data_IF_890551713125
#
_entry.id   IF_890551713125
#
_cell.length_a   1.000
_cell.length_b   1.000
_cell.length_c   1.000
_cell.angle_alpha   90.00
_cell.angle_beta   90.00
_cell.angle_gamma   90.00
#
_symmetry.space_group_name_H-M   'P 1'
#
loop_
_entity.id
_entity.type
_entity.pdbx_description
1 polymer ?
#
# COMPACT_ATOMS: atom_id res chain seq x y z
N UNK A 1 9.63 -17.68 8.69
CA UNK A 1 9.41 -17.09 7.67
C UNK A 1 8.20 -17.59 6.64
N UNK A 2 7.82 -16.70 6.53
CA UNK A 2 6.50 -16.68 5.79
C UNK A 2 7.01 -16.93 3.91
N UNK A 3 7.58 -17.00 3.54
CA UNK A 3 8.50 -16.98 2.24
C UNK A 3 8.91 -18.20 2.16
N UNK A 4 9.28 -19.12 2.97
CA UNK A 4 9.72 -20.57 3.08
C UNK A 4 8.48 -21.60 2.83
N UNK A 5 7.47 -21.32 3.30
CA UNK A 5 5.98 -21.98 2.92
C UNK A 5 5.38 -21.72 1.37
N UNK A 6 5.71 -20.53 1.39
CA UNK A 6 5.40 -19.84 -0.32
C UNK A 6 6.27 -20.46 -1.40
N UNK A 7 7.22 -20.61 -0.98
CA UNK A 7 8.42 -21.28 -1.89
C UNK A 7 8.44 -23.44 -2.23
N UNK A 8 7.56 -23.63 -0.64
CA UNK A 8 7.37 -24.98 -0.75
C UNK A 8 6.18 -25.38 -1.64
N UNK A 9 5.42 -24.59 -1.16
CA UNK A 9 4.07 -24.76 -1.87
C UNK A 9 4.15 -24.47 -3.28
N UNK A 10 5.08 -23.38 -4.05
CA UNK A 10 4.65 -23.33 -5.21
C UNK A 10 5.81 -24.30 -5.99
N UNK A 11 6.81 -25.02 -5.27
CA UNK A 11 7.46 -26.46 -5.71
C UNK A 11 6.46 -27.09 -5.81
N UNK A 12 5.48 -27.42 -4.61
CA UNK A 12 4.27 -28.77 -4.87
C UNK A 12 3.87 -28.48 -5.53
N UNK A 13 3.15 -27.33 -6.37
CA UNK A 13 2.13 -27.37 -7.45
C UNK A 13 2.77 -27.18 -8.25
N UNK A 14 3.97 -27.24 -9.07
CA UNK A 14 4.59 -26.98 -10.19
C UNK A 14 5.75 -28.51 -10.31
N UNK A 15 5.56 -29.22 -9.63
CA UNK A 15 5.96 -30.52 -9.63
C UNK A 15 4.37 -31.44 -9.93
N UNK A 16 3.73 -31.29 -9.52
CA UNK A 16 2.22 -31.78 -9.67
C UNK A 16 2.00 -31.79 -11.17
N UNK A 17 1.64 -32.42 -11.98
CA UNK A 17 1.18 -32.02 -13.87
C UNK A 17 -0.43 -31.13 -13.48
N UNK A 18 -1.31 -32.03 -12.64
CA UNK A 18 -2.76 -30.68 -12.63
C UNK A 18 -2.22 -30.10 -12.05
N UNK A 19 -1.47 -29.07 -11.00
CA UNK A 19 -1.65 -27.96 -10.71
C UNK A 19 -0.41 -26.86 -11.27
N UNK A 20 0.86 -27.60 -11.77
CA UNK A 20 1.56 -27.17 -12.68
C UNK A 20 1.19 -25.71 -13.74
N UNK A 21 0.10 -25.75 -14.06
CA UNK A 21 -0.12 -24.52 -15.01
C UNK A 21 -0.89 -23.42 -14.26
N UNK A 22 -1.47 -23.74 -13.18
CA UNK A 22 -1.68 -22.45 -11.84
C UNK A 22 -0.69 -22.02 -11.40
N UNK A 23 0.51 -23.02 -11.03
CA UNK A 23 1.93 -22.62 -9.93
C UNK A 23 2.49 -21.43 -11.49
N UNK A 24 2.63 -21.67 -12.48
CA UNK A 24 3.40 -20.80 -13.20
C UNK A 24 2.56 -19.43 -13.87
N UNK A 25 1.31 -19.53 -13.90
CA UNK A 25 0.15 -18.17 -13.66
C UNK A 25 -0.17 -17.58 -12.54
N UNK A 26 -0.11 -17.96 -11.27
CA UNK A 26 0.29 -17.51 -10.16
C UNK A 26 1.79 -17.15 -9.80
N UNK A 27 3.22 -17.49 -10.18
CA UNK A 27 4.31 -17.14 -10.24
C UNK A 27 4.39 -15.69 -9.87
N UNK A 28 3.92 -14.50 -10.19
CA UNK A 28 3.82 -13.46 -9.69
C UNK A 28 3.72 -13.37 -8.50
N UNK A 29 2.13 -13.45 -8.00
CA UNK A 29 2.14 -13.51 -6.50
C UNK A 29 2.98 -13.98 -5.62
N UNK A 30 3.21 -15.57 -5.81
CA UNK A 30 4.26 -16.35 -5.41
C UNK A 30 5.40 -15.12 -5.13
N UNK A 31 6.02 -15.07 -6.09
CA UNK A 31 7.56 -14.09 -6.04
C UNK A 31 7.07 -12.48 -5.11
N UNK A 32 6.08 -12.02 -5.38
CA UNK A 32 5.69 -10.78 -4.47
C UNK A 32 5.58 -11.30 -2.99
N UNK A 33 4.83 -12.13 -2.77
CA UNK A 33 5.08 -12.56 -1.21
C UNK A 33 6.08 -13.03 -0.70
N UNK A 34 7.09 -13.70 -1.57
CA UNK A 34 8.34 -14.14 -1.31
C UNK A 34 9.22 -13.11 -1.35
N UNK A 35 9.57 -12.02 -1.95
CA UNK A 35 10.20 -10.55 -1.92
C UNK A 35 9.85 -9.97 -0.95
N UNK A 36 8.50 -9.72 -0.23
CA UNK A 36 8.61 -9.28 0.37
C UNK A 36 8.57 -9.64 1.68
N UNK A 37 8.43 -10.88 2.29
CA UNK A 37 8.84 -11.86 3.70
C UNK A 37 9.98 -11.84 3.98
N UNK A 38 10.94 -11.98 2.44
CA UNK A 38 12.54 -11.62 2.46
C UNK A 38 13.00 -10.50 2.73
N UNK A 39 12.13 -9.43 2.66
CA UNK A 39 13.03 -7.83 3.11
C UNK A 39 13.20 -8.12 4.21
N UNK A 40 12.93 -9.20 5.67
CA UNK A 40 12.84 -8.56 6.94
C UNK A 40 14.19 -8.97 7.03
N UNK A 41 15.24 -9.87 6.20
CA UNK A 41 16.60 -10.29 5.90
C UNK A 41 17.44 -9.41 6.04
N UNK A 42 17.26 -8.35 5.55
CA UNK A 42 18.20 -7.01 4.78
C UNK A 42 17.10 -5.80 4.95
N UNK A 43 17.41 -5.28 6.25
CA UNK A 43 16.09 -3.88 6.33
C UNK A 43 16.82 -3.23 5.83
N UNK A 44 15.53 -2.09 5.03
CA UNK A 44 16.12 -0.84 4.33
C UNK A 44 16.95 0.04 4.64
N UNK A 45 17.31 0.19 6.38
CA UNK A 45 18.05 1.05 7.05
C UNK A 45 19.34 0.59 7.12
N UNK A 46 19.81 -0.68 6.45
CA UNK A 46 21.19 -1.30 6.27
C UNK A 46 21.85 -0.35 5.51
N UNK A 47 21.03 0.26 4.21
CA UNK A 47 21.06 0.95 2.55
C UNK A 47 21.58 2.09 2.67
N UNK A 48 20.36 2.74 3.50
CA UNK A 48 20.34 4.14 3.57
C UNK A 48 19.60 4.47 5.12
N UNK A 49 19.81 6.13 5.34
CA UNK A 49 19.18 6.23 6.81
C UNK A 49 18.15 6.59 6.65
N UNK A 50 17.66 6.18 7.69
CA UNK A 50 15.83 6.62 7.81
C UNK A 50 15.74 7.88 8.10
N UNK A 51 14.89 8.58 7.05
CA UNK A 51 14.24 9.93 7.26
C UNK A 51 12.78 9.46 8.32
N UNK A 52 13.18 10.64 9.04
CA UNK A 52 11.74 10.75 9.95
C UNK A 52 11.23 12.39 10.06
N UNK A 53 12.29 13.39 10.13
CA UNK A 53 12.28 14.45 10.14
C UNK A 53 11.26 15.48 8.53
N UNK A 54 12.70 14.94 7.52
CA UNK A 54 12.42 15.75 6.33
C UNK A 54 10.85 15.58 5.54
N UNK A 55 10.74 14.19 5.57
CA UNK A 55 9.36 13.81 5.02
C UNK A 55 8.03 14.30 5.55
N UNK A 56 8.20 14.61 7.04
CA UNK A 56 7.41 15.20 8.31
C UNK A 56 7.15 16.85 7.86
N UNK A 57 7.88 17.17 7.89
CA UNK A 57 8.32 19.20 7.52
C UNK A 57 7.59 19.41 5.93
N UNK A 58 8.14 18.44 5.10
CA UNK A 58 7.51 18.97 3.79
C UNK A 58 6.14 18.42 3.93
N UNK A 59 5.57 17.41 4.16
CA UNK A 59 3.68 17.10 4.32
C UNK A 59 3.33 18.40 5.22
N UNK A 60 3.99 18.84 5.56
CA UNK A 60 3.54 20.38 6.95
C UNK A 60 3.47 20.88 6.17
N UNK A 61 4.35 21.73 5.04
CA UNK A 61 4.53 22.72 4.53
C UNK A 61 3.93 23.01 3.14
N UNK A 62 3.32 22.05 2.88
CA UNK A 62 2.38 21.32 1.44
C UNK A 62 1.27 21.15 1.95
N UNK A 63 1.10 20.58 3.13
CA UNK A 63 -0.89 20.32 3.45
C UNK A 63 -0.99 20.64 4.78
N UNK A 64 0.16 21.45 5.42
CA UNK A 64 0.10 21.98 6.78
C UNK A 64 -1.43 22.76 7.01
N UNK A 65 -1.86 22.11 8.25
CA UNK A 65 -3.66 23.05 8.74
C UNK A 65 -3.49 23.71 10.26
N UNK A 66 -3.53 24.66 10.25
CA UNK A 66 -3.28 25.42 11.57
C UNK A 66 -4.19 25.65 12.44
N UNK A 67 -3.12 24.55 14.13
CA UNK A 67 -3.70 24.32 14.85
C UNK A 67 -4.55 25.52 16.13
N UNK A 68 -5.86 26.02 16.26
CA UNK A 68 -7.02 26.42 16.50
C UNK A 68 -6.78 26.11 18.13
N UNK A 69 -7.17 24.85 18.61
CA UNK A 69 -7.50 24.27 19.76
C UNK A 69 -6.07 24.22 20.77
N UNK A 70 -5.96 23.75 21.89
CA UNK A 70 -5.32 23.23 22.90
C UNK A 70 -4.94 21.96 22.81
N UNK A 71 -6.22 20.91 22.46
CA UNK A 71 -5.98 19.97 22.30
C UNK A 71 -5.04 19.35 20.68
N UNK A 72 -5.64 20.36 19.62
CA UNK A 72 -4.75 20.37 18.25
C UNK A 72 -3.16 20.37 18.52
N UNK A 73 -3.08 21.68 19.24
CA UNK A 73 -1.35 22.06 20.15
C UNK A 73 -0.80 21.08 20.42
N UNK A 74 -1.77 20.10 21.24
CA UNK A 74 -0.82 19.08 22.47
C UNK A 74 -0.45 17.67 20.79
N UNK A 75 -1.08 17.78 20.06
CA UNK A 75 -1.07 16.42 19.00
C UNK A 75 0.15 16.98 17.80
N UNK A 76 0.31 17.97 18.04
CA UNK A 76 1.89 18.41 17.26
C UNK A 76 3.41 17.94 17.20
N UNK A 77 3.74 16.86 16.91
CA UNK A 77 4.62 16.42 17.22
C UNK A 77 6.14 17.25 17.11
N UNK A 78 6.10 18.11 16.32
CA UNK A 78 6.84 19.37 16.62
C UNK A 78 6.76 20.44 17.52
N UNK A 79 5.60 20.07 17.90
CA UNK A 79 5.03 21.80 19.16
C UNK A 79 4.88 22.90 18.47
N UNK A 80 4.56 22.87 17.09
CA UNK A 80 4.40 23.77 15.93
C UNK A 80 3.34 24.44 16.12
N UNK A 81 2.74 25.28 15.46
CA UNK A 81 1.15 25.41 15.04
C UNK A 81 0.63 25.10 13.88
N UNK A 82 1.30 24.50 13.45
CA UNK A 82 0.33 23.59 12.03
C UNK A 82 1.02 22.56 12.20
N UNK A 83 -0.14 21.56 12.13
CA UNK A 83 -0.42 20.11 12.13
C UNK A 83 -0.59 19.46 10.72
N UNK A 84 0.30 18.02 10.50
CA UNK A 84 -0.18 17.63 9.50
C UNK A 84 -1.07 16.87 9.71
N UNK A 85 -2.19 16.78 7.85
CA UNK A 85 -3.28 16.01 8.11
C UNK A 85 -3.79 15.12 8.91
N UNK A 86 -2.42 14.04 9.49
CA UNK A 86 -2.67 12.65 10.35
C UNK A 86 -2.56 13.22 11.78
N UNK A 87 -2.00 13.87 12.18
CA UNK A 87 -2.28 14.48 12.99
C UNK A 87 -3.58 15.77 13.68
N UNK A 88 -4.17 15.78 12.46
CA UNK A 88 -5.35 16.32 12.83
C UNK A 88 -6.49 15.30 12.77
N UNK A 89 -6.50 14.58 11.87
CA UNK A 89 -7.57 13.10 11.86
C UNK A 89 -6.73 12.46 13.41
N UNK A 90 -6.36 12.79 13.72
CA UNK A 90 -5.98 11.87 15.25
C UNK A 90 -7.33 12.70 16.55
N UNK A 91 -6.73 13.92 16.16
CA UNK A 91 -7.95 15.19 17.39
C UNK A 91 -9.46 14.75 16.75
N UNK A 92 -9.62 15.25 14.94
CA UNK A 92 -11.48 15.09 14.80
C UNK A 92 -10.85 13.63 13.60
N UNK A 93 -11.59 12.64 14.84
CA UNK A 93 -12.34 11.47 14.38
C UNK A 93 -14.21 11.33 15.10
N UNK A 94 -14.42 10.09 14.06
CA UNK A 94 -15.79 9.92 14.56
C UNK A 94 -15.93 8.40 14.20
N UNK A 95 -16.62 7.62 14.83
CA UNK A 95 -17.29 6.01 14.93
C UNK A 95 -17.68 5.73 13.59
N UNK A 96 -18.25 6.97 12.94
CA UNK A 96 -18.69 6.49 11.17
C UNK A 96 -17.58 6.25 10.12
N UNK A 97 -16.46 7.34 10.73
CA UNK A 97 -15.05 7.48 9.54
C UNK A 97 -14.47 6.50 10.12
N UNK A 98 -14.28 6.02 11.26
CA UNK A 98 -13.42 4.39 11.79
C UNK A 98 -13.92 3.80 11.09
N UNK A 99 -15.44 3.17 10.96
CA UNK A 99 -15.58 2.35 10.42
C UNK A 99 -15.37 2.21 9.17
N UNK A 100 -15.95 3.13 8.20
CA UNK A 100 -15.41 2.87 6.98
C UNK A 100 -13.98 2.87 6.61
N UNK A 101 -12.96 3.56 7.28
CA UNK A 101 -11.85 3.08 7.12
C UNK A 101 -11.05 1.88 7.64
N UNK A 102 -11.71 1.25 8.26
CA UNK A 102 -11.15 -0.33 8.57
C UNK A 102 -11.91 -1.04 7.13
N UNK A 103 -13.29 -0.87 6.87
CA UNK A 103 -13.71 -1.64 5.68
C UNK A 103 -12.64 -1.07 4.29
N UNK A 104 -12.45 0.10 4.02
CA UNK A 104 -11.35 0.68 3.39
C UNK A 104 -10.33 -0.33 2.85
N UNK A 105 -9.14 -0.15 4.07
CA UNK A 105 -8.50 -0.33 4.54
C UNK A 105 -7.87 -1.98 4.49
N UNK A 106 -8.89 -2.50 4.67
CA UNK A 106 -9.04 -4.39 4.37
C UNK A 106 -9.24 -4.46 3.14
N UNK A 107 -9.04 -3.89 1.89
CA UNK A 107 -9.62 -3.66 0.66
C UNK A 107 -8.37 -4.19 -0.18
N UNK A 108 -7.67 -3.32 0.40
CA UNK A 108 -5.98 -3.32 -0.34
C UNK A 108 -5.59 -4.14 -1.04
N UNK A 109 -5.33 -5.91 -0.41
CA UNK A 109 -4.86 -6.92 -0.89
C UNK A 109 -5.90 -7.64 -0.92
N UNK A 110 -6.84 -8.22 -0.21
CA UNK A 110 -8.20 -8.73 -0.79
C UNK A 110 -8.44 -8.55 -2.06
N UNK A 111 -8.82 -7.46 -2.36
CA UNK A 111 -9.68 -6.96 -3.65
C UNK A 111 -9.07 -6.98 -4.89
N UNK A 112 -7.43 -6.70 -5.10
CA UNK A 112 -6.69 -7.55 -6.41
C UNK A 112 -6.48 -8.48 -6.70
N UNK A 113 -6.82 -9.57 -5.20
CA UNK A 113 -6.49 -11.28 -5.07
C UNK A 113 -7.38 -11.63 -6.20
N UNK A 114 -8.59 -10.60 -5.54
CA UNK A 114 -9.70 -11.73 -5.72
C UNK A 114 -10.26 -10.70 -7.61
N UNK A 115 -9.86 -9.84 -8.05
CA UNK A 115 -10.02 -9.48 -9.24
C UNK A 115 -8.99 -10.47 -10.08
N UNK A 116 -7.94 -10.57 -9.79
CA UNK A 116 -6.75 -11.85 -10.49
C UNK A 116 -7.31 -13.23 -10.79
N UNK A 117 -7.93 -13.70 -9.41
CA UNK A 117 -8.60 -14.74 -9.68
C UNK A 117 -9.78 -14.95 -10.09
N UNK A 118 -10.94 -13.97 -10.23
CA UNK A 118 -11.85 -13.79 -11.52
C UNK A 118 -11.34 -13.94 -12.76
N UNK A 119 -10.28 -13.22 -13.17
CA UNK A 119 -9.92 -13.01 -14.61
C UNK A 119 -9.38 -14.37 -14.77
N UNK A 120 -8.58 -14.84 -13.90
CA UNK A 120 -8.33 -16.55 -13.88
C UNK A 120 -9.33 -17.26 -14.17
N UNK A 121 -10.21 -17.39 -13.69
CA UNK A 121 -11.85 -18.28 -13.07
C UNK A 121 -12.39 -17.96 -14.73
N UNK A 122 -12.78 -16.72 -14.97
CA UNK A 122 -13.62 -16.60 -15.81
C UNK A 122 -12.79 -16.59 -17.53
N UNK A 123 -11.30 -17.34 -17.39
CA UNK A 123 -10.53 -17.43 -18.61
C UNK A 123 -9.85 -15.92 -19.24
N UNK A 124 -9.67 -15.29 -18.78
CA UNK A 124 -9.40 -13.91 -19.70
C UNK A 124 -7.86 -13.53 -19.43
N UNK A 125 -7.11 -15.04 -19.52
CA UNK A 125 -5.94 -15.00 -19.15
C UNK A 125 -5.11 -14.15 -19.71
N UNK A 126 -5.19 -13.42 -20.92
CA UNK A 126 -4.26 -12.42 -21.44
C UNK A 126 -4.20 -11.41 -20.16
N UNK A 127 -5.44 -10.66 -19.96
CA UNK A 127 -5.90 -9.85 -18.78
C UNK A 127 -5.21 -10.42 -17.75
N UNK A 128 -5.25 -11.45 -16.80
CA UNK A 128 -4.67 -11.91 -15.74
C UNK A 128 -3.15 -12.01 -15.86
N UNK A 129 -2.79 -12.26 -16.88
CA UNK A 129 -1.43 -12.07 -16.87
C UNK A 129 -1.15 -10.95 -16.66
N UNK A 130 -1.19 -9.91 -17.84
CA UNK A 130 -1.21 -8.80 -17.54
C UNK A 130 -0.83 -7.58 -16.37
N UNK A 131 -2.62 -8.16 -15.53
CA UNK A 131 -2.49 -7.43 -14.32
C UNK A 131 -1.35 -8.30 -13.11
N UNK A 132 -1.39 -9.37 -13.27
CA UNK A 132 -0.68 -10.36 -12.10
C UNK A 132 1.14 -9.70 -12.58
N UNK A 133 1.64 -9.34 -13.58
CA UNK A 133 2.81 -8.96 -13.75
C UNK A 133 2.81 -7.17 -13.51
N UNK A 134 2.01 -6.89 -13.79
CA UNK A 134 1.85 -5.53 -13.82
C UNK A 134 2.00 -5.05 -12.10
N UNK A 135 1.01 -5.72 -11.56
CA UNK A 135 1.09 -5.90 -9.88
C UNK A 135 2.32 -6.11 -9.15
N UNK A 136 3.30 -7.40 -9.66
CA UNK A 136 4.72 -7.65 -8.89
C UNK A 136 5.44 -6.12 -9.87
N UNK A 137 5.75 -6.00 -10.96
CA UNK A 137 6.48 -4.81 -11.68
C UNK A 137 6.49 -3.32 -10.49
N UNK A 138 5.21 -3.18 -10.21
CA UNK A 138 4.67 -2.14 -9.26
C UNK A 138 4.95 -2.49 -7.72
N UNK A 139 5.33 -3.39 -7.28
CA UNK A 139 5.79 -4.20 -6.01
C UNK A 139 7.04 -3.69 -5.92
N UNK A 140 8.07 -4.35 -7.16
CA UNK A 140 9.15 -3.88 -7.33
C UNK A 140 9.71 -2.72 -7.15
N UNK A 141 9.07 -2.39 -7.80
CA UNK A 141 9.82 -1.01 -7.94
C UNK A 141 9.50 0.38 -6.93
N UNK A 142 8.35 -0.50 -5.89
CA UNK A 142 7.74 0.20 -4.74
C UNK A 142 8.91 0.01 -3.60
N UNK A 143 9.43 -1.79 -4.13
CA UNK A 143 10.21 -1.87 -3.05
C UNK A 143 11.71 -1.43 -3.36
N UNK A 144 12.22 -1.31 -4.19
CA UNK A 144 13.43 -0.45 -4.99
C UNK A 144 12.93 0.99 -3.67
N UNK A 145 12.10 1.97 -4.13
CA UNK A 145 11.91 2.66 -3.47
C UNK A 145 12.08 2.94 -2.02
N UNK A 146 11.35 1.44 -1.37
CA UNK A 146 12.06 1.48 0.37
C UNK A 146 13.40 1.63 0.76
N UNK A 147 14.10 1.05 -0.40
CA UNK A 147 15.53 0.89 -0.05
C UNK A 147 16.46 2.33 -0.44
N UNK A 148 15.68 3.05 -1.52
CA UNK A 148 16.59 4.39 -1.95
C UNK A 148 15.95 5.00 -0.67
N UNK A 149 14.83 5.44 -0.10
CA UNK A 149 14.58 6.34 0.88
C UNK A 149 14.06 5.51 1.63
N UNK A 150 15.06 5.00 3.01
CA UNK A 150 13.79 4.98 4.22
C UNK A 150 13.10 5.57 4.72
N UNK A 151 12.26 5.64 4.99
CA UNK A 151 11.31 6.70 5.73
C UNK A 151 9.90 6.21 6.45
N UNK A 152 10.09 7.24 7.68
CA UNK A 152 9.28 6.65 9.01
C UNK A 152 7.77 7.08 8.43
N UNK A 153 6.27 6.40 8.66
CA UNK A 153 5.24 6.71 8.66
C UNK A 153 4.84 8.06 9.62
N UNK A 154 3.53 8.86 9.61
CA UNK A 154 3.11 9.37 10.33
C UNK A 154 3.04 9.06 11.89
N UNK A 155 2.64 7.90 12.17
CA UNK A 155 2.43 8.01 13.80
C UNK A 155 3.40 7.64 14.32
N UNK A 156 4.53 6.97 13.30
CA UNK A 156 6.02 7.16 14.34
C UNK A 156 6.52 8.77 14.61
N UNK A 157 6.60 9.60 13.75
CA UNK A 157 6.65 10.89 14.20
C UNK A 157 5.77 11.33 15.47
N UNK A 158 4.42 11.18 15.37
CA UNK A 158 3.40 11.38 16.33
C UNK A 158 3.64 10.62 17.65
N UNK A 159 4.40 9.48 17.65
CA UNK A 159 4.72 8.75 19.39
C UNK A 159 5.85 8.68 19.82
N UNK A 160 7.11 8.78 18.86
CA UNK A 160 8.55 8.59 19.28
C UNK A 160 9.09 10.23 18.76
N UNK A 161 8.98 10.80 17.76
CA UNK A 161 9.07 12.44 17.77
C UNK A 161 10.12 11.89 16.65
N UNK A 162 11.41 12.95 16.25
CA UNK A 162 11.95 12.21 14.48
C UNK A 162 13.47 11.96 15.36
N UNK A 163 13.65 11.21 16.11
CA UNK A 163 15.04 10.28 15.79
C UNK A 163 14.25 8.87 15.81
N UNK A 164 15.35 7.79 14.67
CA UNK A 164 15.38 7.05 14.46
C UNK A 164 15.71 5.93 15.30
N UNK A 165 14.86 5.38 15.98
CA UNK A 165 14.66 3.79 16.75
C UNK A 165 14.65 2.67 15.82
N UNK A 166 15.39 1.85 15.83
CA UNK A 166 15.57 0.32 15.01
C UNK A 166 14.81 -0.47 16.19
N UNK A 167 14.42 -1.30 15.38
CA UNK A 167 13.56 -2.35 16.06
C UNK A 167 12.02 -1.97 16.61
N UNK A 168 11.76 -0.45 16.29
CA UNK A 168 10.69 -0.21 16.99
C UNK A 168 9.05 -1.05 16.40
N UNK A 169 8.33 -1.81 17.11
CA UNK A 169 7.33 -2.29 16.77
C UNK A 169 6.64 -1.68 16.00
N UNK A 170 5.51 -2.70 14.51
CA UNK A 170 4.57 -2.10 13.87
C UNK A 170 3.39 -1.75 14.81
N UNK A 171 2.74 -0.41 14.28
CA UNK A 171 1.69 0.15 15.13
C UNK A 171 0.15 0.24 14.35
N UNK A 172 -0.93 -0.38 14.56
CA UNK A 172 -2.29 0.02 14.17
C UNK A 172 -2.64 1.37 13.73
N UNK A 173 -1.79 2.25 14.33
CA UNK A 173 -2.16 3.36 14.67
C UNK A 173 -4.04 3.73 14.69
N UNK A 174 -4.32 4.71 13.81
CA UNK A 174 -5.69 5.18 13.72
C UNK A 174 -6.88 3.85 13.22
N UNK A 175 -6.30 2.92 12.99
CA UNK A 175 -7.17 1.78 12.43
C UNK A 175 -7.14 0.86 13.84
N UNK A 176 -6.58 1.32 14.77
CA UNK A 176 -6.78 0.76 16.11
C UNK A 176 -8.06 1.01 17.01
N UNK A 177 -8.78 2.19 16.12
CA UNK A 177 -10.09 2.52 16.98
C UNK A 177 -11.31 1.73 15.70
N UNK A 178 -10.87 1.11 14.59
CA UNK A 178 -11.86 0.13 14.59
C UNK A 178 -11.90 -1.47 14.91
N UNK A 179 -10.55 -1.71 15.43
CA UNK A 179 -10.61 -3.22 16.03
C UNK A 179 -11.08 -2.63 17.58
N UNK A 180 -11.15 -1.98 18.05
CA UNK A 180 -12.26 -1.44 19.67
C UNK A 180 -13.00 -1.30 18.98
N UNK A 181 -13.78 -0.81 18.15
CA UNK A 181 -15.23 -0.71 17.71
C UNK A 181 -16.43 -2.16 17.60
N UNK A 182 -15.12 -3.09 16.64
CA UNK A 182 -15.67 -3.93 16.29
C UNK A 182 -15.40 -5.32 17.31
N UNK A 183 -14.75 -5.04 17.91
CA UNK A 183 -14.04 -5.93 19.08
C UNK A 183 -12.83 -7.17 18.15
N UNK A 184 -12.86 -7.08 17.38
CA UNK A 184 -12.28 -8.05 15.90
C UNK A 184 -10.77 -7.47 16.41
N UNK A 185 -9.44 -8.17 16.65
CA UNK A 185 -8.19 -7.50 16.82
C UNK A 185 -7.56 -8.06 15.43
N UNK A 186 -8.06 -7.30 14.19
CA UNK A 186 -7.75 -7.67 12.95
C UNK A 186 -6.19 -6.93 12.54
N UNK A 187 -6.23 -5.63 12.46
CA UNK A 187 -5.65 -4.63 12.44
C UNK A 187 -4.60 -4.96 13.22
N UNK A 188 -4.35 -5.53 14.72
CA UNK A 188 -3.45 -5.45 15.90
C UNK A 188 -2.63 -6.61 15.11
N UNK A 189 -3.23 -7.73 14.80
CA UNK A 189 -2.27 -8.70 14.08
C UNK A 189 -1.62 -8.89 13.39
N UNK A 190 -2.28 -8.14 12.01
CA UNK A 190 -2.03 -7.13 10.90
C UNK A 190 -0.22 -6.57 11.10
N UNK A 191 -0.31 -5.38 11.48
CA UNK A 191 0.58 -4.44 11.92
C UNK A 191 1.76 -5.02 13.42
N UNK A 192 1.12 -6.02 13.88
CA UNK A 192 2.12 -6.58 14.83
C UNK A 192 3.16 -7.03 14.31
N UNK A 193 2.85 -7.63 12.86
CA UNK A 193 3.37 -8.69 12.21
C UNK A 193 4.66 -7.76 11.26
N UNK A 194 4.44 -6.52 11.27
CA UNK A 194 5.25 -5.75 10.20
C UNK A 194 6.40 -5.95 10.21
N UNK A 195 7.14 -6.30 9.29
CA UNK A 195 8.65 -6.49 8.81
C UNK A 195 9.34 -5.06 9.01
N UNK A 196 8.98 -4.49 8.66
CA UNK A 196 9.78 -3.04 8.21
C UNK A 196 9.11 -1.55 8.97
N UNK A 197 8.86 -0.89 9.37
CA UNK A 197 8.36 0.17 9.86
C UNK A 197 8.78 1.21 9.05
N UNK A 198 10.14 0.99 8.70
CA UNK A 198 10.09 2.68 7.54
C UNK A 198 10.60 2.42 6.47
N UNK A 199 9.27 1.73 5.78
CA UNK A 199 9.38 1.51 4.56
C UNK A 199 8.01 2.33 4.17
N UNK A 200 7.75 3.67 4.55
CA UNK A 200 6.51 4.40 4.29
C UNK A 200 6.82 5.06 2.51
N UNK A 201 7.50 5.37 1.78
CA UNK A 201 7.78 6.28 0.83
C UNK A 201 7.84 4.74 -0.15
N UNK A 202 7.22 4.73 -1.37
CA UNK A 202 6.15 4.99 -1.59
C UNK A 202 4.72 4.37 -0.81
N UNK A 203 3.79 4.73 -0.80
CA UNK A 203 2.51 4.29 -0.54
C UNK A 203 1.96 3.21 -1.26
N UNK A 204 2.08 1.51 -1.05
CA UNK A 204 1.39 0.52 -1.94
C UNK A 204 0.61 0.18 -1.55
N UNK A 205 -0.08 0.79 -0.20
CA UNK A 205 -1.77 1.01 -0.07
C UNK A 205 -2.64 1.20 -1.07
N UNK A 206 -1.90 2.72 -1.81
CA UNK A 206 -2.42 3.72 -2.38
C UNK A 206 -2.34 3.29 -3.82
N UNK A 207 -1.25 2.16 -3.96
CA UNK A 207 -1.05 1.68 -5.35
C UNK A 207 -2.09 0.39 -6.20
N UNK A 208 -2.03 -0.36 -5.30
CA UNK A 208 -2.83 -1.67 -5.41
C UNK A 208 -4.27 -1.55 -5.85
N UNK A 209 -4.88 -0.83 -5.33
CA UNK A 209 -6.21 -0.88 -5.82
C UNK A 209 -6.29 0.44 -7.14
N UNK A 210 -5.20 1.17 -7.07
CA UNK A 210 -5.51 1.81 -7.97
C UNK A 210 -5.12 1.63 -9.55
N UNK A 211 -3.90 0.24 -9.46
CA UNK A 211 -3.71 -0.41 -10.61
C UNK A 211 -4.87 -1.33 -11.00
N UNK A 212 -5.45 -2.03 -9.76
CA UNK A 212 -6.37 -2.63 -9.90
C UNK A 212 -7.52 -1.93 -10.87
N UNK A 213 -7.98 -0.76 -10.49
CA UNK A 213 -8.75 0.30 -11.14
C UNK A 213 -8.68 0.45 -13.10
N UNK A 214 -7.20 0.97 -12.77
CA UNK A 214 -7.09 1.11 -14.00
C UNK A 214 -7.33 -0.37 -14.89
N UNK A 215 -6.49 -1.67 -14.44
CA UNK A 215 -6.85 -2.99 -15.27
C UNK A 215 -7.98 -3.30 -15.06
N UNK A 216 -9.27 -2.99 -14.70
CA UNK A 216 -10.60 -2.99 -14.84
C UNK A 216 -11.37 -2.11 -15.76
N UNK A 217 -10.92 -1.02 -15.79
CA UNK A 217 -11.42 -0.08 -17.31
C UNK A 217 -10.61 -0.69 -18.39
N UNK A 218 -9.21 -0.97 -18.49
CA UNK A 218 -8.48 -1.43 -19.46
C UNK A 218 -9.12 -2.92 -20.23
N UNK A 219 -9.77 -3.89 -19.10
CA UNK A 219 -10.29 -5.17 -19.79
C UNK A 219 -11.23 -5.10 -19.70
N UNK A 220 -11.91 -3.43 -20.24
CA UNK A 220 -13.73 -3.24 -20.37
C UNK A 220 -14.33 -4.21 -19.03
N UNK A 221 -14.07 -4.03 -18.28
CA UNK A 221 -14.96 -4.41 -16.74
C UNK A 221 -16.78 -3.25 -16.91
N UNK A 222 -17.80 -3.94 -16.26
CA UNK A 222 -18.88 -3.17 -16.41
C UNK A 222 -18.77 -2.06 -15.43
N UNK A 223 -19.22 -0.69 -15.96
CA UNK A 223 -19.02 0.73 -15.56
C UNK A 223 -18.90 0.39 -13.85
N UNK A 224 -20.11 -0.24 -13.12
CA UNK A 224 -20.47 -0.44 -11.95
C UNK A 224 -19.24 -0.85 -11.03
N UNK A 225 -18.46 -1.85 -11.66
CA UNK A 225 -17.48 -2.57 -11.11
C UNK A 225 -16.04 -1.76 -11.24
N UNK A 226 -16.21 -0.97 -12.22
CA UNK A 226 -15.01 0.42 -12.30
C UNK A 226 -15.04 1.33 -11.16
N UNK A 227 -16.53 1.68 -11.03
CA UNK A 227 -16.88 2.45 -9.97
C UNK A 227 -16.78 2.23 -8.33
N UNK A 228 -17.32 0.59 -8.22
CA UNK A 228 -16.90 0.32 -7.07
C UNK A 228 -14.65 0.16 -6.80
N UNK A 229 -14.59 -0.28 -7.31
CA UNK A 229 -12.77 -0.21 -7.32
C UNK A 229 -12.15 1.26 -7.29
N UNK A 230 -12.84 2.11 -8.03
CA UNK A 230 -12.48 3.42 -7.70
C UNK A 230 -13.21 4.00 -6.49
N UNK A 231 -14.23 3.88 -5.89
CA UNK A 231 -14.35 4.37 -4.49
C UNK A 231 -13.71 3.69 -3.45
N UNK A 232 -13.17 2.08 -3.71
CA UNK A 232 -12.40 1.52 -2.70
C UNK A 232 -10.86 2.55 -2.71
N UNK A 233 -10.83 2.39 -3.91
CA UNK A 233 -9.21 3.11 -4.45
C UNK A 233 -9.34 4.44 -3.35
N UNK A 234 -10.43 5.92 -3.81
CA UNK A 234 -10.01 6.87 -2.64
C UNK A 234 -10.16 6.83 -1.43
N UNK A 235 -11.38 5.70 -1.17
CA UNK A 235 -11.33 5.14 0.39
C UNK A 235 -10.07 4.84 1.06
N UNK A 236 -9.05 4.22 0.39
CA UNK A 236 -8.19 3.70 0.76
C UNK A 236 -6.71 5.18 1.01
N UNK A 237 -6.72 5.82 -0.12
CA UNK A 237 -5.91 6.95 -0.29
C UNK A 237 -6.72 7.94 0.84
N UNK A 238 -7.77 8.11 1.17
CA UNK A 238 -7.87 8.89 2.01
C UNK A 238 -7.83 7.74 3.65
N UNK A 239 -8.25 6.54 3.63
CA UNK A 239 -7.50 5.90 5.10
C UNK A 239 -6.61 6.28 5.58
N UNK A 240 -5.33 5.89 4.54
CA UNK A 240 -4.29 6.29 4.64
C UNK A 240 -3.40 7.00 5.26
N UNK A 241 -4.15 7.86 4.82
CA UNK A 241 -3.82 9.37 5.43
C UNK A 241 -4.77 9.56 6.91
N UNK A 242 -6.08 9.32 7.50
CA UNK A 242 -6.91 9.33 8.54
C UNK A 242 -6.26 8.54 9.65
N UNK A 243 -5.71 7.57 9.39
CA UNK A 243 -5.20 6.68 10.49
C UNK A 243 -3.76 6.99 10.59
N UNK A 244 -3.13 7.95 9.79
CA UNK A 244 -1.52 8.50 10.33
C UNK A 244 -0.84 7.40 9.71
N UNK A 245 -1.31 6.42 8.61
CA UNK A 245 -0.42 5.59 8.41
C UNK A 245 0.44 5.77 7.39
N UNK A 246 -0.01 6.92 6.37
CA UNK A 246 0.83 7.42 5.11
C UNK A 246 0.79 8.73 5.27
N UNK A 247 1.50 9.53 4.72
CA UNK A 247 1.72 11.19 4.37
C UNK A 247 0.89 11.24 3.13
N UNK A 248 0.23 12.45 2.84
CA UNK A 248 -0.39 12.67 1.15
C UNK A 248 0.61 12.24 0.08
N UNK A 249 1.87 13.02 0.78
CA UNK A 249 3.47 13.05 -0.24
C UNK A 249 3.49 11.05 -0.50
N UNK A 250 3.40 10.16 0.55
CA UNK A 250 3.73 8.78 0.31
C UNK A 250 2.55 8.53 -0.32
N UNK A 251 1.26 8.61 -0.84
CA UNK A 251 0.01 7.97 -1.53
C UNK A 251 0.26 8.59 -2.89
N UNK A 252 0.82 10.17 -3.32
CA UNK A 252 1.42 10.83 -4.74
C UNK A 252 2.08 9.80 -5.06
N UNK A 253 3.48 9.55 -4.14
CA UNK A 253 4.20 8.89 -4.90
C UNK A 253 3.98 7.57 -5.55
N UNK A 254 2.72 6.40 -4.58
CA UNK A 254 2.15 5.21 -4.97
C UNK A 254 1.59 5.46 -6.18
N UNK A 255 0.52 6.71 -6.03
CA UNK A 255 0.06 6.58 -7.51
C UNK A 255 0.98 6.92 -8.92
N UNK A 256 2.51 7.67 -8.60
CA UNK A 256 3.20 7.69 -9.40
C UNK A 256 4.04 6.53 -9.63
N UNK A 257 4.15 5.57 -8.51
CA UNK A 257 4.89 4.36 -8.99
C UNK A 257 3.93 3.51 -9.90
N UNK A 258 2.75 3.73 -9.63
CA UNK A 258 1.80 2.47 -10.35
C UNK A 258 1.45 3.29 -11.81
N UNK A 259 1.66 4.32 -12.08
CA UNK A 259 1.01 4.96 -13.39
C UNK A 259 2.40 4.27 -13.80
N UNK A 260 4.06 4.28 -13.37
CA UNK A 260 5.30 4.32 -14.08
C UNK A 260 4.81 2.88 -14.00
N UNK A 261 4.84 1.92 -13.13
CA UNK A 261 4.21 0.60 -13.55
C UNK A 261 3.74 -0.02 -14.55
N UNK A 262 2.51 0.74 -14.84
CA UNK A 262 2.07 0.24 -16.08
C UNK A 262 2.08 1.00 -17.35
N UNK A 263 2.86 2.35 -17.43
CA UNK A 263 3.16 2.57 -18.69
C UNK A 263 4.40 1.76 -19.11
N UNK A 264 5.28 1.56 -17.96
CA UNK A 264 6.19 0.16 -18.66
C UNK A 264 6.18 -1.06 -18.42
N UNK A 265 4.67 -1.48 -18.26
CA UNK A 265 4.38 -2.87 -18.48
C UNK A 265 4.08 -3.06 -20.45
N UNK A 266 3.04 -1.84 -20.49
CA UNK A 266 2.00 -1.48 -21.54
C UNK A 266 2.96 -0.79 -22.76
N UNK A 267 3.80 -0.41 -22.32
CA UNK A 267 4.95 0.70 -23.43
C UNK A 267 4.84 0.14 -24.95
N UNK A 268 5.14 -1.12 -25.13
CA UNK A 268 5.02 -1.95 -26.90
C UNK A 268 3.68 -1.67 -26.95
N UNK A 269 2.82 -2.27 -25.83
CA UNK A 269 0.72 -1.67 -27.07
C UNK A 269 0.55 -0.45 -26.94
N UNK A 270 1.03 0.70 -26.21
CA UNK A 270 0.75 2.26 -26.41
C UNK A 270 1.18 2.56 -27.81
N UNK A 271 2.52 1.83 -27.50
CA UNK A 271 3.55 2.34 -29.11
C UNK A 271 2.90 1.46 -30.43
N UNK A 272 2.49 0.52 -30.16
CA UNK A 272 1.72 -0.26 -31.23
C UNK A 272 -0.03 0.20 -31.62
N UNK A 273 -0.35 0.89 -31.15
CA UNK A 273 -1.70 1.91 -30.99
C UNK A 273 -1.41 3.18 -31.96
N UNK A 274 -0.70 3.79 -30.90
CA UNK A 274 -0.24 4.63 -31.54
C UNK A 274 0.41 5.34 -32.95
N UNK A 275 1.08 3.87 -33.74
CA UNK A 275 2.01 3.88 -34.77
C UNK A 275 0.63 3.70 -35.95
N UNK A 276 -0.66 3.04 -35.45
CA UNK A 276 -1.69 2.53 -36.28
C UNK A 276 -2.57 3.47 -36.71
N UNK A 277 -2.94 4.91 -35.68
CA UNK A 277 -3.66 6.06 -36.22
C UNK A 277 -2.64 7.13 -36.33
N UNK A 278 -1.19 7.26 -36.47
CA UNK A 278 -0.55 8.01 -37.47
C UNK A 278 -0.36 7.52 -38.78
#
# INVERSE_FOLDING_TARGET
MFSIYLIILLAVLAAWKKTRRFAFYFLPWFLFGIIYDSMRLYPNYMVNDIDVAHLYHAEKSLFGIAASSSAELQAVADHSQLMIPGEYFKVHHCGFADFWAGIFYLCWVPVPIAFSLYLYLTKQLIWFKRFSWAFLLVNVIGFIGYYIYPAAPPWYAMNYGFKAVLNTPGNVAGLGRWDAMTGLHVFHGLYGKNANVFAAVPSLHAAYMFLTTIYAVMSRKRWYTVVLFACICLGIWWTAVYSGHHYIIDVMLGILTTIVGVLLMESKRIWARLKKNS
#
